data_IF_774001231057
#
_entry.id   IF_774001231057
#
_cell.length_a   1.000
_cell.length_b   1.000
_cell.length_c   1.000
_cell.angle_alpha   90.00
_cell.angle_beta   90.00
_cell.angle_gamma   90.00
#
_symmetry.space_group_name_H-M   'P 1'
#
loop_
_entity.id
_entity.type
_entity.pdbx_description
1 polymer ?
#
# COMPACT_ATOMS: atom_id res chain seq x y z
N UNK A 1 -49.69 -47.57 -25.05
CA UNK A 1 -49.36 -46.59 -25.58
C UNK A 1 -48.97 -45.61 -23.91
N UNK A 2 -47.57 -46.51 -23.75
CA UNK A 2 -46.71 -46.35 -22.54
C UNK A 2 -45.99 -44.69 -22.86
N UNK A 3 -46.51 -44.03 -21.89
CA UNK A 3 -45.51 -42.80 -21.82
C UNK A 3 -44.34 -43.11 -20.92
N UNK A 4 -42.97 -43.18 -21.37
CA UNK A 4 -41.31 -42.80 -20.36
C UNK A 4 -41.17 -41.80 -20.18
N UNK A 5 -41.41 -41.24 -18.73
CA UNK A 5 -40.84 -39.78 -18.18
C UNK A 5 -39.52 -40.29 -17.97
N UNK A 6 -38.66 -39.06 -19.04
CA UNK A 6 -37.31 -39.36 -18.11
C UNK A 6 -36.96 -38.52 -17.18
N UNK A 7 -36.46 -38.48 -15.81
CA UNK A 7 -36.15 -37.53 -14.59
C UNK A 7 -35.06 -36.76 -15.21
N UNK A 8 -35.45 -35.94 -15.90
CA UNK A 8 -33.98 -34.60 -16.14
C UNK A 8 -32.88 -34.31 -14.87
N UNK A 9 -32.09 -34.37 -14.78
CA UNK A 9 -31.13 -33.46 -13.67
C UNK A 9 -31.24 -32.86 -12.73
N UNK A 10 -30.86 -34.01 -11.83
CA UNK A 10 -30.32 -33.88 -10.15
C UNK A 10 -28.80 -33.76 -10.07
N UNK A 11 -27.85 -34.10 -11.09
CA UNK A 11 -26.80 -34.35 -10.82
C UNK A 11 -25.98 -32.96 -11.27
N UNK A 12 -26.72 -32.32 -12.06
CA UNK A 12 -25.86 -30.61 -12.64
C UNK A 12 -26.07 -29.95 -11.14
N UNK A 13 -26.98 -29.62 -10.61
CA UNK A 13 -27.10 -28.72 -9.33
C UNK A 13 -26.24 -28.84 -8.15
N UNK A 14 -26.04 -30.58 -8.04
CA UNK A 14 -25.30 -31.04 -7.12
C UNK A 14 -23.58 -30.97 -7.00
N UNK A 15 -23.35 -31.21 -8.50
CA UNK A 15 -22.30 -30.76 -9.26
C UNK A 15 -22.04 -29.53 -9.02
N UNK A 16 -23.00 -28.23 -9.19
CA UNK A 16 -22.28 -27.31 -9.00
C UNK A 16 -21.76 -26.42 -7.63
N UNK A 17 -22.80 -27.27 -6.73
CA UNK A 17 -22.98 -26.89 -5.42
C UNK A 17 -21.34 -27.36 -4.87
N UNK A 18 -21.07 -28.45 -5.05
CA UNK A 18 -19.56 -29.21 -4.94
C UNK A 18 -18.50 -27.92 -4.89
N UNK A 19 -18.93 -27.55 -6.44
CA UNK A 19 -17.81 -26.73 -7.20
C UNK A 19 -17.81 -25.33 -6.57
N UNK A 20 -18.84 -24.67 -6.06
CA UNK A 20 -19.18 -23.62 -5.53
C UNK A 20 -18.20 -23.77 -3.46
N UNK A 21 -18.78 -24.86 -2.79
CA UNK A 21 -18.60 -25.42 -1.65
C UNK A 21 -16.29 -25.54 -1.93
N UNK A 22 -16.03 -26.05 -2.96
CA UNK A 22 -15.02 -26.24 -2.76
C UNK A 22 -14.10 -25.12 -3.16
N UNK A 23 -14.54 -23.75 -4.19
CA UNK A 23 -14.11 -22.97 -4.64
C UNK A 23 -14.15 -21.94 -3.15
N UNK A 24 -14.98 -21.63 -2.21
CA UNK A 24 -14.86 -21.21 -0.71
C UNK A 24 -13.97 -21.46 -0.03
N UNK A 25 -14.16 -22.65 -0.02
CA UNK A 25 -12.83 -23.74 0.64
C UNK A 25 -11.28 -22.84 0.77
N UNK A 26 -11.14 -23.56 -1.08
CA UNK A 26 -10.11 -22.66 -1.59
C UNK A 26 -9.60 -21.22 -1.00
N UNK A 27 -10.61 -20.79 -1.76
CA UNK A 27 -10.49 -19.07 -1.43
C UNK A 27 -10.13 -18.72 0.37
N UNK A 28 -11.08 -19.68 1.50
CA UNK A 28 -10.84 -19.25 2.71
C UNK A 28 -9.35 -19.68 2.82
N UNK A 29 -8.72 -20.66 2.88
CA UNK A 29 -7.44 -21.38 3.29
C UNK A 29 -6.46 -20.18 2.38
N UNK A 30 -6.83 -19.88 1.29
CA UNK A 30 -5.71 -19.36 0.25
C UNK A 30 -5.61 -17.88 1.39
N UNK A 31 -6.73 -16.90 1.58
CA UNK A 31 -6.72 -16.23 2.52
C UNK A 31 -6.33 -16.06 3.79
N UNK A 32 -6.67 -17.06 4.58
CA UNK A 32 -6.20 -17.50 5.77
C UNK A 32 -5.05 -17.61 5.97
N UNK A 33 -3.93 -18.12 5.18
CA UNK A 33 -2.76 -19.12 4.75
C UNK A 33 -2.00 -17.30 4.63
N UNK A 34 -3.00 -15.89 3.55
CA UNK A 34 -2.18 -14.95 3.47
C UNK A 34 -2.22 -13.91 4.91
N UNK A 35 -3.69 -14.28 5.56
CA UNK A 35 -3.25 -13.53 6.89
C UNK A 35 -2.95 -13.91 7.82
N UNK A 36 -2.22 -15.48 8.03
CA UNK A 36 -1.72 -15.82 8.86
C UNK A 36 0.11 -15.96 8.21
N UNK A 37 0.61 -15.49 7.12
CA UNK A 37 2.19 -15.17 7.03
C UNK A 37 1.87 -13.78 8.24
N UNK A 38 2.14 -13.99 9.54
CA UNK A 38 2.32 -13.27 10.31
C UNK A 38 3.54 -12.51 9.92
N UNK A 39 3.62 -10.87 9.16
CA UNK A 39 3.98 -10.34 8.78
C UNK A 39 5.47 -10.01 9.38
N UNK A 40 6.57 -10.44 9.04
CA UNK A 40 7.82 -9.83 9.90
C UNK A 40 8.09 -8.83 10.30
N UNK A 41 8.14 -8.35 11.47
CA UNK A 41 7.84 -7.37 12.87
C UNK A 41 9.21 -6.53 11.48
N UNK A 42 8.44 -5.02 11.15
CA UNK A 42 9.58 -4.17 10.73
C UNK A 42 9.67 -3.06 11.93
N UNK A 43 11.17 -3.07 11.88
CA UNK A 43 11.53 -2.01 12.85
C UNK A 43 12.39 -0.75 12.31
N UNK A 44 11.95 0.45 12.70
CA UNK A 44 12.31 1.55 12.45
C UNK A 44 13.39 2.11 13.63
N UNK A 45 15.06 1.77 13.66
CA UNK A 45 15.75 2.63 14.37
C UNK A 45 15.58 4.25 13.99
N UNK A 46 15.63 4.98 15.60
CA UNK A 46 15.89 6.35 15.57
C UNK A 46 17.46 6.62 15.88
N UNK A 47 17.69 8.44 15.47
CA UNK A 47 18.91 8.51 15.82
C UNK A 47 19.18 8.33 17.28
N UNK A 48 18.33 8.58 18.18
CA UNK A 48 18.31 7.85 19.50
C UNK A 48 18.66 6.87 20.19
N UNK A 49 18.68 5.87 19.09
CA UNK A 49 18.50 4.51 19.77
C UNK A 49 17.51 3.74 19.66
N UNK A 50 16.26 4.60 19.67
CA UNK A 50 15.08 3.72 20.32
C UNK A 50 14.56 3.18 18.79
N UNK A 51 13.96 2.35 18.98
CA UNK A 51 13.51 1.58 18.03
C UNK A 51 11.60 1.31 18.02
N UNK A 52 11.36 1.36 17.09
CA UNK A 52 10.01 1.45 16.42
C UNK A 52 9.72 0.49 15.93
N UNK A 53 8.83 -0.01 16.20
CA UNK A 53 7.94 -1.21 15.30
C UNK A 53 6.35 -0.38 14.44
N UNK A 54 7.00 -0.64 12.88
CA UNK A 54 6.41 -0.19 11.86
C UNK A 54 6.07 -0.71 11.23
N UNK A 55 5.49 -2.18 11.18
CA UNK A 55 5.01 -3.28 10.48
C UNK A 55 3.91 -2.86 9.88
N UNK A 56 3.19 -2.17 10.14
CA UNK A 56 2.01 -1.34 9.31
C UNK A 56 2.14 0.11 8.69
N UNK A 57 3.49 -0.03 8.73
CA UNK A 57 2.96 1.55 7.87
C UNK A 57 3.70 1.22 6.47
N UNK A 58 3.64 2.14 5.79
CA UNK A 58 3.99 2.18 4.50
C UNK A 58 4.45 4.11 3.97
N UNK A 59 4.65 3.82 3.07
CA UNK A 59 5.14 5.24 2.65
C UNK A 59 4.51 5.41 0.81
N UNK A 60 3.32 6.77 0.96
CA UNK A 60 2.62 6.77 0.15
C UNK A 60 3.14 7.87 -0.80
N UNK A 61 3.76 7.60 -2.11
CA UNK A 61 4.74 8.61 -2.78
C UNK A 61 3.41 9.19 -3.92
N UNK A 62 3.40 10.63 -4.16
CA UNK A 62 2.74 11.29 -5.11
C UNK A 62 2.99 11.91 -6.30
N UNK A 63 3.50 11.40 -7.39
CA UNK A 63 4.02 11.76 -8.88
C UNK A 63 3.41 12.03 -9.91
N UNK A 64 3.86 12.76 -10.63
CA UNK A 64 3.80 12.61 -12.47
C UNK A 64 4.86 11.94 -13.49
N UNK A 65 4.46 11.22 -14.34
CA UNK A 65 5.50 10.93 -14.97
C UNK A 65 6.38 11.66 -15.95
N UNK A 66 5.64 12.61 -16.33
CA UNK A 66 6.29 14.17 -16.74
C UNK A 66 7.50 15.36 -15.98
N UNK A 67 6.87 14.76 -14.29
CA UNK A 67 7.49 15.39 -13.57
C UNK A 67 8.79 15.32 -13.11
N UNK A 68 10.07 16.25 -14.04
CA UNK A 68 11.49 16.18 -14.01
C UNK A 68 12.57 15.81 -12.11
N UNK A 69 11.34 16.53 -11.26
CA UNK A 69 11.76 16.46 -10.01
C UNK A 69 11.35 14.79 -9.34
N UNK A 70 10.09 14.41 -9.58
CA UNK A 70 9.96 13.10 -9.55
C UNK A 70 10.71 11.78 -10.61
N UNK A 71 11.22 11.97 -11.60
CA UNK A 71 12.23 11.30 -12.63
C UNK A 71 13.55 11.02 -11.33
N UNK A 72 14.24 12.20 -10.79
CA UNK A 72 15.30 12.39 -10.26
C UNK A 72 15.11 11.80 -8.66
N UNK A 73 14.13 11.82 -7.82
CA UNK A 73 13.67 11.41 -6.60
C UNK A 73 13.59 9.95 -6.95
N UNK A 74 12.37 9.19 -7.73
CA UNK A 74 12.50 8.12 -7.82
C UNK A 74 13.23 6.99 -7.34
N UNK A 75 13.80 7.21 -7.58
CA UNK A 75 14.94 5.80 -8.05
C UNK A 75 16.03 6.26 -5.99
N UNK A 76 16.04 7.39 -5.73
CA UNK A 76 16.60 7.85 -4.84
C UNK A 76 15.28 7.28 -3.69
N UNK A 77 14.41 7.36 -3.29
CA UNK A 77 12.88 7.13 -2.44
C UNK A 77 12.45 5.04 -2.32
N UNK A 78 13.25 4.48 -4.09
CA UNK A 78 12.80 3.41 -3.83
C UNK A 78 13.98 2.86 -3.81
N UNK A 79 14.74 3.47 -3.66
CA UNK A 79 16.61 2.86 -2.76
C UNK A 79 16.44 2.51 -1.84
N UNK A 80 16.11 4.03 -1.11
CA UNK A 80 15.87 4.36 0.49
C UNK A 80 14.69 3.11 1.33
N UNK A 81 13.70 3.23 0.47
CA UNK A 81 12.47 2.09 0.83
C UNK A 81 12.60 0.37 0.99
N UNK A 82 13.74 0.16 -0.35
CA UNK A 82 13.99 -1.65 -0.01
C UNK A 82 15.37 -1.26 1.11
N UNK A 83 16.18 -0.80 1.19
CA UNK A 83 17.06 -0.74 2.00
C UNK A 83 16.42 -0.78 3.65
N UNK A 84 15.31 -0.48 4.19
CA UNK A 84 14.54 -0.09 5.25
C UNK A 84 13.69 -1.30 5.33
N UNK A 85 12.91 -2.03 4.26
CA UNK A 85 12.48 -2.87 3.84
C UNK A 85 10.87 -2.19 4.32
N UNK A 86 10.46 -1.01 3.68
CA UNK A 86 9.20 -0.34 3.79
C UNK A 86 8.87 0.10 2.61
N UNK A 87 7.02 -0.77 2.10
CA UNK A 87 6.46 -1.24 1.02
C UNK A 87 6.27 0.67 0.53
N UNK A 88 6.12 0.83 -0.44
CA UNK A 88 5.88 1.84 -1.26
C UNK A 88 4.76 1.97 -2.22
N UNK A 89 3.93 2.75 -1.55
CA UNK A 89 2.30 2.83 -2.68
C UNK A 89 2.74 4.16 -3.47
N UNK A 90 2.26 3.91 -4.93
CA UNK A 90 2.47 5.12 -5.66
C UNK A 90 1.21 5.24 -6.04
N UNK A 91 0.87 6.96 -6.30
CA UNK A 91 -0.36 7.55 -6.60
C UNK A 91 0.57 8.26 -7.66
N UNK A 92 -0.25 8.33 -9.10
CA UNK A 92 0.02 9.19 -10.23
C UNK A 92 -1.00 10.09 -10.58
N UNK A 93 -1.00 11.54 -10.62
CA UNK A 93 -1.62 12.67 -11.08
C UNK A 93 -2.18 12.92 -12.37
N UNK A 94 -1.32 12.18 -13.25
CA UNK A 94 -1.57 11.59 -14.87
C UNK A 94 -1.71 10.77 -15.15
N UNK A 95 -2.03 9.61 -14.13
CA UNK A 95 -1.96 7.96 -14.28
C UNK A 95 -1.19 7.20 -14.90
N UNK A 96 0.08 7.75 -15.18
CA UNK A 96 1.06 7.41 -15.56
C UNK A 96 1.92 7.01 -14.62
N UNK A 97 3.05 5.89 -14.82
CA UNK A 97 3.94 5.60 -14.07
C UNK A 97 5.42 5.91 -15.00
N UNK A 98 6.44 5.48 -14.51
CA UNK A 98 7.97 5.93 -14.45
C UNK A 98 9.02 4.83 -15.43
N UNK A 99 9.79 4.59 -15.39
CA UNK A 99 10.68 3.66 -15.08
C UNK A 99 11.13 2.94 -13.44
N UNK A 100 10.89 3.37 -12.93
CA UNK A 100 11.23 3.72 -11.49
C UNK A 100 10.19 2.70 -10.65
N UNK A 101 8.60 3.46 -10.89
CA UNK A 101 7.50 3.14 -10.60
C UNK A 101 7.00 3.07 -11.77
N UNK A 102 6.46 1.72 -12.21
CA UNK A 102 5.80 1.25 -13.38
C UNK A 102 4.38 1.05 -13.35
N UNK A 103 4.20 0.23 -11.90
CA UNK A 103 2.37 0.50 -11.45
C UNK A 103 2.03 1.25 -10.41
N UNK A 104 1.52 2.30 -11.11
CA UNK A 104 0.64 3.68 -10.30
C UNK A 104 -0.64 3.14 -10.06
N UNK A 105 -1.22 3.76 -8.98
CA UNK A 105 -2.66 4.52 -8.98
C UNK A 105 -3.41 5.74 -9.32
N UNK A 106 -4.25 5.86 -10.66
CA UNK A 106 -4.57 7.07 -10.38
C UNK A 106 -4.73 8.30 -9.42
N UNK A 107 -5.04 9.17 -9.51
CA UNK A 107 -5.13 10.20 -8.40
C UNK A 107 -6.41 9.95 -8.49
N UNK A 108 -7.56 10.00 -7.25
CA UNK A 108 -9.15 10.62 -7.62
C UNK A 108 -9.27 12.08 -6.77
N UNK A 109 -10.79 12.26 -7.01
CA UNK A 109 -11.29 13.51 -6.01
C UNK A 109 -11.13 13.29 -4.59
N UNK A 110 -11.40 12.09 -4.28
CA UNK A 110 -11.32 11.57 -2.36
C UNK A 110 -10.05 11.35 -2.31
N UNK A 111 -9.08 11.15 -3.01
CA UNK A 111 -7.83 10.94 -2.44
C UNK A 111 -7.03 12.44 -2.30
N UNK A 112 -7.46 13.25 -2.76
CA UNK A 112 -7.05 14.43 -3.23
C UNK A 112 -7.31 14.98 -1.40
N UNK A 113 -9.00 15.33 -1.38
CA UNK A 113 -9.36 15.58 0.18
C UNK A 113 -8.57 14.77 1.31
N UNK A 114 -8.34 13.80 1.18
CA UNK A 114 -7.90 12.76 1.95
C UNK A 114 -6.24 13.23 2.48
N UNK A 115 -5.18 13.38 1.10
CA UNK A 115 -3.70 13.85 1.39
C UNK A 115 -3.49 15.49 1.37
N UNK A 116 -4.65 16.00 0.43
CA UNK A 116 -4.21 17.31 0.41
C UNK A 116 -5.66 18.34 0.68
N UNK A 117 -6.31 18.36 1.87
CA UNK A 117 -7.04 19.24 2.02
C UNK A 117 -6.49 20.73 2.06
N UNK A 118 -5.24 20.95 2.75
CA UNK A 118 -4.43 22.33 3.20
C UNK A 118 -3.09 22.04 2.70
N UNK A 119 -2.67 20.81 1.88
CA UNK A 119 -0.97 21.22 1.46
C UNK A 119 -1.58 21.56 -0.11
N UNK A 120 -0.42 21.86 -0.74
CA UNK A 120 -0.51 22.23 -2.26
C UNK A 120 -0.51 20.70 -3.06
N UNK A 121 -0.73 20.72 -3.96
CA UNK A 121 -0.46 19.11 -5.08
C UNK A 121 0.32 19.37 -5.78
N UNK A 122 1.54 19.49 -5.08
CA UNK A 122 3.27 19.23 -5.38
C UNK A 122 3.36 17.88 -6.24
N UNK A 123 4.57 17.62 -7.11
CA UNK A 123 5.31 16.51 -7.25
C UNK A 123 6.71 16.94 -7.40
N UNK A 124 7.29 15.99 -6.43
CA UNK A 124 6.73 14.88 -5.83
C UNK A 124 6.57 14.96 -4.08
N UNK A 125 5.48 13.97 -3.80
CA UNK A 125 5.31 14.60 -2.35
C UNK A 125 5.23 13.04 -1.99
N UNK A 126 5.02 12.77 -0.62
CA UNK A 126 5.62 11.64 0.44
C UNK A 126 4.80 11.60 1.90
N UNK A 127 3.92 10.67 1.85
CA UNK A 127 3.58 10.72 3.04
C UNK A 127 4.07 8.97 3.65
N UNK A 128 4.01 8.81 5.14
CA UNK A 128 3.83 7.70 5.88
C UNK A 128 2.59 7.30 6.52
N UNK A 129 1.90 6.35 6.38
CA UNK A 129 0.56 5.74 6.35
C UNK A 129 0.08 4.77 7.15
N UNK A 130 -0.05 4.56 8.27
CA UNK A 130 -0.82 3.45 8.55
C UNK A 130 -1.69 2.62 7.83
N UNK A 131 -1.53 1.34 7.62
CA UNK A 131 -2.39 0.60 6.83
C UNK A 131 -3.95 0.03 8.06
N UNK A 132 -3.56 -0.16 8.92
CA UNK A 132 -4.96 -0.33 9.89
C UNK A 132 -5.98 0.75 10.00
N UNK A 133 -4.90 2.32 10.45
CA UNK A 133 -5.83 3.02 11.32
C UNK A 133 -6.16 4.40 10.15
N UNK A 134 -5.35 3.88 9.17
CA UNK A 134 -5.25 4.84 7.75
C UNK A 134 -5.28 6.64 8.23
N UNK A 135 -4.40 6.44 9.41
CA UNK A 135 -3.63 7.71 9.96
C UNK A 135 -2.74 8.07 8.65
N UNK A 136 -2.30 9.17 8.29
CA UNK A 136 -1.32 9.71 7.29
C UNK A 136 -0.65 11.02 7.82
N UNK A 137 0.62 10.87 7.94
CA UNK A 137 1.66 11.95 8.61
C UNK A 137 2.49 12.28 7.24
N UNK A 138 2.19 13.40 6.62
CA UNK A 138 3.29 13.92 6.10
C UNK A 138 4.79 14.35 6.04
N UNK A 139 5.38 13.70 5.10
CA UNK A 139 7.26 13.21 4.69
C UNK A 139 8.15 14.51 4.76
N UNK A 140 7.47 14.43 2.93
CA UNK A 140 8.43 15.39 2.44
C UNK A 140 7.32 16.10 1.24
N UNK A 141 7.82 17.20 0.63
CA UNK A 141 7.26 18.07 -1.00
C UNK A 141 8.79 18.46 -1.34
N UNK A 142 8.64 17.77 -2.62
CA UNK A 142 10.22 18.01 -3.63
C UNK A 142 10.99 17.47 -3.51
N UNK A 143 11.81 17.24 -4.19
CA UNK A 143 13.04 16.36 -4.64
C UNK A 143 14.44 16.43 -3.03
N UNK A 144 14.66 15.30 -2.84
CA UNK A 144 15.36 14.60 -1.67
C UNK A 144 16.57 13.98 -1.83
N UNK A 145 17.80 14.54 -0.69
CA UNK A 145 19.10 13.19 -0.72
C UNK A 145 18.21 12.14 0.03
N UNK A 146 19.04 10.98 -0.09
CA UNK A 146 18.35 9.77 0.58
C UNK A 146 18.71 10.03 1.87
N UNK A 147 19.97 10.67 2.16
CA UNK A 147 20.26 11.10 3.85
C UNK A 147 19.10 11.94 4.17
N UNK A 148 18.53 12.77 3.58
CA UNK A 148 17.51 13.74 4.31
C UNK A 148 16.02 13.33 3.93
N UNK A 149 16.00 12.11 3.00
CA UNK A 149 14.60 11.63 2.95
C UNK A 149 14.65 10.76 4.59
N UNK A 150 15.67 9.84 4.60
CA UNK A 150 15.92 9.22 6.07
C UNK A 150 15.15 10.20 7.33
N UNK A 151 15.93 11.45 6.84
CA UNK A 151 15.83 12.12 8.53
C UNK A 151 14.65 12.44 8.64
N UNK A 152 13.59 12.72 7.24
CA UNK A 152 12.34 12.72 7.07
C UNK A 152 11.21 11.76 8.03
N UNK A 153 11.68 10.53 7.40
CA UNK A 153 11.24 9.90 7.63
C UNK A 153 11.19 9.38 9.39
N UNK A 154 12.52 9.17 10.06
CA UNK A 154 12.71 9.59 11.60
C UNK A 154 12.09 10.31 12.17
N UNK A 155 11.63 11.59 11.54
CA UNK A 155 10.64 12.90 12.28
C UNK A 155 9.40 12.24 12.19
N UNK A 156 8.72 11.99 10.98
CA UNK A 156 7.19 11.52 11.01
C UNK A 156 6.95 10.44 11.76
N UNK A 157 7.69 9.26 11.88
CA UNK A 157 7.90 8.15 12.54
C UNK A 157 7.87 8.38 14.16
N UNK A 158 8.86 9.36 14.60
CA UNK A 158 8.75 10.12 15.74
C UNK A 158 7.57 11.12 16.12
N UNK A 159 7.07 11.85 15.35
CA UNK A 159 5.49 12.35 15.42
C UNK A 159 4.68 11.61 15.68
N UNK A 160 4.74 9.97 14.60
CA UNK A 160 3.69 8.94 15.32
C UNK A 160 3.31 8.67 16.40
N UNK A 161 4.84 7.89 16.90
CA UNK A 161 5.37 7.94 18.73
C UNK A 161 4.44 8.52 19.12
N UNK A 162 5.10 9.90 19.33
CA UNK A 162 4.64 10.99 20.19
C UNK A 162 3.11 11.51 20.05
N UNK A 163 2.17 10.99 19.18
CA UNK A 163 1.02 10.95 18.81
C UNK A 163 0.12 9.88 19.61
N UNK A 164 0.92 8.67 19.45
CA UNK A 164 0.27 7.83 19.96
C UNK A 164 -0.29 6.89 19.03
N UNK A 165 0.04 7.13 17.93
CA UNK A 165 -0.66 6.44 16.94
C UNK A 165 0.27 5.23 15.84
N UNK A 166 1.37 4.97 16.37
CA UNK A 166 2.27 3.80 15.58
C UNK A 166 1.45 2.89 16.03
N UNK A 167 0.74 2.16 16.75
CA UNK A 167 0.09 0.67 16.61
C UNK A 167 -1.47 1.16 15.58
#
# INVERSE_FOLDING_TARGET
MLLFVIPANAGVIDEIAALEKHKTVAMNDTTQQRIAQKAKPLNFRLSTGKVLNITHWQIVHFMKSDCQYCRQFNPVLNSVAQQLGIPVFVYSFDGLGDSTFSNVLPVTPDVIGEFFPELPQVTPTDFIVNTQTLVAIPVSQGMLSAEMFVNRLEQSFGLAEKLGVLQ
#
